data_IF_541242325573
#
_entry.id   IF_541242325573
#
_cell.length_a   1.000
_cell.length_b   1.000
_cell.length_c   1.000
_cell.angle_alpha   90.00
_cell.angle_beta   90.00
_cell.angle_gamma   90.00
#
_symmetry.space_group_name_H-M   'P 1'
#
loop_
_entity.id
_entity.type
_entity.pdbx_description
1 polymer ?
#
# COMPACT_ATOMS: atom_id res chain seq x y z
N UNK A 1 -35.40 42.91 -11.93
CA UNK A 1 -35.67 41.65 -11.45
C UNK A 1 -35.84 40.51 -12.44
N UNK A 2 -34.93 39.82 -13.03
CA UNK A 2 -34.99 38.55 -13.73
C UNK A 2 -34.99 37.53 -13.21
N UNK A 3 -35.90 37.10 -13.52
CA UNK A 3 -36.99 35.67 -12.96
C UNK A 3 -36.01 34.48 -13.44
N UNK A 4 -35.57 33.95 -12.54
CA UNK A 4 -34.52 32.89 -11.95
C UNK A 4 -35.02 31.74 -10.98
N UNK A 5 -36.07 31.40 -12.20
CA UNK A 5 -36.79 30.08 -11.65
C UNK A 5 -37.39 29.61 -12.28
N UNK A 6 -36.31 28.89 -13.70
CA UNK A 6 -37.12 27.82 -14.43
C UNK A 6 -36.01 26.97 -14.62
N UNK A 7 -34.45 27.29 -14.28
CA UNK A 7 -33.29 26.18 -15.33
C UNK A 7 -32.88 25.53 -13.87
N UNK A 8 -33.99 25.39 -12.48
CA UNK A 8 -33.23 24.41 -11.67
C UNK A 8 -33.77 23.02 -11.61
N UNK A 9 -35.06 22.58 -12.95
CA UNK A 9 -35.43 21.46 -12.39
C UNK A 9 -35.05 19.91 -13.31
N UNK A 10 -33.95 20.05 -14.16
CA UNK A 10 -33.28 19.35 -14.75
C UNK A 10 -31.56 19.42 -15.39
N UNK A 11 -31.52 18.34 -15.63
CA UNK A 11 -30.37 17.72 -15.89
C UNK A 11 -29.40 18.68 -16.88
N UNK A 12 -28.41 19.18 -16.99
CA UNK A 12 -27.82 20.12 -17.84
C UNK A 12 -26.85 18.92 -19.09
N UNK A 13 -26.30 19.14 -20.04
CA UNK A 13 -25.73 18.15 -21.05
C UNK A 13 -24.58 17.68 -20.36
N UNK A 14 -24.17 18.08 -19.59
CA UNK A 14 -22.74 17.52 -18.94
C UNK A 14 -23.27 16.13 -17.75
N UNK A 15 -24.04 16.97 -17.13
CA UNK A 15 -24.55 15.57 -15.62
C UNK A 15 -25.53 14.36 -16.82
N UNK A 16 -26.15 15.29 -18.18
CA UNK A 16 -26.51 13.69 -18.59
C UNK A 16 -25.54 12.77 -19.15
N UNK A 17 -24.71 13.39 -19.54
CA UNK A 17 -23.13 12.67 -20.21
C UNK A 17 -22.72 11.77 -19.62
N UNK A 18 -22.53 12.32 -18.36
CA UNK A 18 -21.96 11.51 -17.42
C UNK A 18 -22.77 10.51 -16.90
N UNK A 19 -23.83 10.99 -16.66
CA UNK A 19 -24.74 9.35 -15.93
C UNK A 19 -24.77 8.25 -17.09
N UNK A 20 -24.78 8.63 -18.68
CA UNK A 20 -24.95 7.57 -19.51
C UNK A 20 -23.78 7.04 -19.92
N UNK A 21 -22.45 7.54 -19.36
CA UNK A 21 -21.19 6.86 -19.83
C UNK A 21 -20.34 6.18 -18.18
N UNK A 22 -20.69 7.02 -17.28
CA UNK A 22 -20.09 6.08 -16.02
C UNK A 22 -20.67 4.92 -16.03
N UNK A 23 -20.03 4.32 -15.22
CA UNK A 23 -19.73 2.99 -15.01
C UNK A 23 -20.63 2.11 -16.15
N UNK A 24 -20.48 2.40 -17.64
CA UNK A 24 -21.12 1.80 -18.78
C UNK A 24 -22.36 2.18 -18.61
N UNK A 25 -23.02 3.25 -18.11
CA UNK A 25 -24.41 3.94 -18.03
C UNK A 25 -25.03 3.57 -16.22
N UNK A 26 -24.62 2.70 -15.82
CA UNK A 26 -25.72 1.81 -14.64
C UNK A 26 -26.43 2.99 -13.91
N UNK A 27 -26.00 4.47 -14.00
CA UNK A 27 -27.07 5.70 -13.60
C UNK A 27 -27.54 6.49 -14.44
N UNK A 28 -28.00 5.72 -15.71
CA UNK A 28 -28.64 6.50 -16.48
C UNK A 28 -30.19 6.82 -16.21
N UNK A 29 -30.78 5.28 -15.69
CA UNK A 29 -31.87 5.65 -14.95
C UNK A 29 -32.20 6.48 -14.64
N UNK A 30 -31.51 7.12 -13.36
CA UNK A 30 -31.83 8.33 -12.76
C UNK A 30 -31.94 9.79 -13.35
N UNK A 31 -31.83 9.92 -14.61
CA UNK A 31 -32.33 10.54 -15.38
C UNK A 31 -33.51 11.06 -15.55
N UNK A 32 -34.64 10.15 -15.40
CA UNK A 32 -36.02 9.80 -15.70
C UNK A 32 -36.40 9.70 -14.48
N UNK A 33 -35.70 9.91 -13.44
CA UNK A 33 -36.39 9.31 -12.04
C UNK A 33 -37.32 10.76 -11.66
N UNK A 34 -38.55 10.70 -11.21
CA UNK A 34 -39.17 11.56 -10.73
C UNK A 34 -38.81 12.35 -9.68
N UNK A 35 -37.95 11.78 -8.70
CA UNK A 35 -37.29 11.66 -7.35
C UNK A 35 -35.99 11.81 -7.54
N UNK A 36 -35.30 12.51 -8.71
CA UNK A 36 -33.75 11.69 -9.22
C UNK A 36 -32.67 12.66 -8.18
N UNK A 37 -33.18 13.74 -7.24
CA UNK A 37 -32.46 14.17 -6.52
C UNK A 37 -32.25 13.18 -5.50
N UNK A 38 -33.18 12.51 -4.79
CA UNK A 38 -32.86 11.58 -3.60
C UNK A 38 -32.01 10.47 -4.50
N UNK A 39 -32.58 9.89 -5.87
CA UNK A 39 -32.03 8.47 -6.38
C UNK A 39 -30.17 8.89 -6.61
N UNK A 40 -29.95 10.38 -6.83
CA UNK A 40 -28.31 11.04 -6.73
C UNK A 40 -27.52 10.80 -5.62
N UNK A 41 -28.43 10.96 -4.62
CA UNK A 41 -27.80 11.09 -2.91
C UNK A 41 -27.88 9.61 -2.72
N UNK A 42 -28.90 8.56 -2.83
CA UNK A 42 -28.72 7.44 -2.27
C UNK A 42 -28.74 5.91 -2.99
N UNK A 43 -27.66 6.52 -4.49
CA UNK A 43 -27.41 5.65 -5.42
C UNK A 43 -26.28 4.57 -4.84
N UNK A 44 -25.63 5.23 -3.93
CA UNK A 44 -24.17 4.06 -3.33
C UNK A 44 -23.16 4.02 -3.50
N UNK A 45 -22.63 5.64 -4.77
CA UNK A 45 -21.62 5.95 -5.56
C UNK A 45 -21.30 7.16 -5.53
N UNK A 46 -20.45 7.13 -4.60
CA UNK A 46 -19.90 8.62 -3.72
C UNK A 46 -19.34 9.24 -4.98
N UNK A 47 -19.03 8.71 -5.87
CA UNK A 47 -17.66 9.67 -6.87
C UNK A 47 -18.93 10.09 -7.83
N UNK A 48 -19.60 9.02 -8.09
CA UNK A 48 -20.67 9.43 -9.36
C UNK A 48 -21.50 10.87 -8.61
N UNK A 49 -22.06 10.05 -7.72
CA UNK A 49 -22.55 11.82 -6.82
C UNK A 49 -21.74 12.85 -6.84
N UNK A 50 -20.62 13.26 -6.57
CA UNK A 50 -19.53 14.06 -6.42
C UNK A 50 -19.87 14.84 -8.65
N UNK A 51 -19.53 13.93 -9.25
CA UNK A 51 -19.65 14.16 -10.54
C UNK A 51 -20.93 15.02 -10.68
N UNK A 52 -21.91 14.61 -10.71
CA UNK A 52 -23.37 15.29 -10.79
C UNK A 52 -23.27 16.83 -9.72
N UNK A 53 -22.56 16.71 -8.92
CA UNK A 53 -22.70 18.39 -8.14
C UNK A 53 -21.53 18.97 -9.00
N UNK A 54 -20.35 18.60 -9.15
CA UNK A 54 -19.61 19.14 -10.16
C UNK A 54 -20.05 19.96 -11.35
N UNK A 55 -20.79 19.03 -12.18
CA UNK A 55 -21.66 19.60 -13.37
C UNK A 55 -22.38 20.30 -13.22
N UNK A 56 -22.87 20.28 -11.81
CA UNK A 56 -24.05 21.34 -11.56
C UNK A 56 -23.97 22.59 -11.77
N UNK A 57 -25.11 23.46 -12.37
CA UNK A 57 -25.23 24.98 -12.39
C UNK A 57 -25.81 25.58 -11.20
N UNK A 58 -25.39 24.92 -9.85
CA UNK A 58 -26.23 24.82 -8.62
C UNK A 58 -25.77 27.08 -8.13
N UNK A 59 -23.98 26.93 -8.32
CA UNK A 59 -23.34 27.73 -8.24
C UNK A 59 -22.76 28.84 -9.49
N UNK A 60 -22.85 28.35 -10.44
CA UNK A 60 -22.23 29.14 -12.01
C UNK A 60 -22.88 28.26 -13.08
N UNK A 61 -23.12 28.67 -14.05
CA UNK A 61 -23.61 27.98 -15.43
C UNK A 61 -22.04 27.55 -15.82
N UNK A 62 -21.90 25.85 -16.14
CA UNK A 62 -21.09 25.24 -16.64
C UNK A 62 -20.82 25.55 -18.22
N UNK A 63 -19.90 25.47 -18.63
CA UNK A 63 -19.30 25.44 -20.11
C UNK A 63 -18.84 24.12 -20.04
N UNK A 64 -18.12 23.87 -21.71
CA UNK A 64 -17.42 22.69 -21.67
C UNK A 64 -15.70 23.11 -21.12
N UNK A 65 -15.67 24.20 -21.34
CA UNK A 65 -14.05 24.59 -20.77
C UNK A 65 -14.33 24.11 -19.43
N UNK A 66 -15.23 24.94 -18.36
CA UNK A 66 -15.15 24.59 -17.12
C UNK A 66 -15.64 23.27 -16.87
N UNK A 67 -16.58 22.72 -17.60
CA UNK A 67 -17.05 21.47 -16.62
C UNK A 67 -15.08 20.64 -17.27
N UNK A 68 -14.64 20.48 -18.24
CA UNK A 68 -13.60 19.72 -18.56
C UNK A 68 -12.18 20.52 -17.84
N UNK A 69 -12.49 21.50 -17.05
CA UNK A 69 -11.51 22.08 -16.49
C UNK A 69 -11.53 21.65 -14.54
N UNK A 70 -12.76 21.84 -14.16
CA UNK A 70 -13.24 20.91 -13.08
C UNK A 70 -12.99 19.31 -12.93
N UNK A 71 -13.02 18.72 -13.83
CA UNK A 71 -12.88 17.10 -14.19
C UNK A 71 -11.41 17.00 -14.48
N UNK A 72 -10.86 17.58 -14.87
CA UNK A 72 -9.04 17.62 -14.94
C UNK A 72 -8.55 17.93 -13.59
N UNK A 73 -9.21 18.79 -12.55
CA UNK A 73 -8.29 19.23 -11.75
C UNK A 73 -8.97 17.84 -10.47
N UNK A 74 -9.69 17.07 -10.64
CA UNK A 74 -10.33 16.15 -9.72
C UNK A 74 -9.12 14.70 -10.23
N UNK A 75 -9.16 14.53 -11.29
CA UNK A 75 -8.17 13.79 -11.81
C UNK A 75 -6.90 13.70 -11.34
N UNK A 76 -6.22 15.20 -11.85
CA UNK A 76 -4.78 15.75 -11.21
C UNK A 76 -5.01 15.57 -9.46
N UNK A 77 -5.90 15.74 -8.58
CA UNK A 77 -5.82 15.65 -7.46
C UNK A 77 -5.44 13.97 -7.29
N UNK A 78 -6.55 13.37 -8.10
CA UNK A 78 -6.75 11.73 -7.85
C UNK A 78 -5.14 11.01 -8.03
N UNK A 79 -4.82 11.69 -8.72
CA UNK A 79 -3.54 10.99 -9.34
C UNK A 79 -2.29 11.30 -8.15
N UNK A 80 -2.38 12.62 -7.56
CA UNK A 80 -1.56 12.95 -6.49
C UNK A 80 -1.33 12.34 -5.40
N UNK A 81 -2.67 11.94 -5.23
CA UNK A 81 -3.54 10.93 -3.78
C UNK A 81 -2.70 9.27 -4.37
N UNK A 82 -3.13 9.43 -5.14
CA UNK A 82 -2.65 7.72 -5.77
C UNK A 82 -1.13 7.56 -5.78
N UNK A 83 -0.20 8.43 -6.06
CA UNK A 83 1.13 8.80 -5.70
C UNK A 83 2.12 8.54 -4.54
N UNK A 84 1.45 9.98 -3.50
CA UNK A 84 0.83 9.46 -2.13
C UNK A 84 0.75 7.99 -1.41
N UNK A 85 -0.07 7.57 -1.94
CA UNK A 85 -0.95 5.92 -1.49
C UNK A 85 0.83 5.34 -1.56
N UNK A 86 0.55 5.14 -2.67
CA UNK A 86 1.70 4.50 -3.17
C UNK A 86 3.38 4.39 -3.08
N UNK A 87 3.60 6.00 -2.39
CA UNK A 87 4.54 6.29 -2.03
C UNK A 87 4.25 5.82 -0.32
N UNK A 88 3.18 5.59 0.19
CA UNK A 88 2.83 5.41 1.57
C UNK A 88 3.72 3.96 1.63
N UNK A 89 4.85 4.26 2.00
CA UNK A 89 5.79 2.52 2.41
C UNK A 89 4.65 2.04 3.51
N UNK A 90 4.10 0.73 3.27
CA UNK A 90 3.37 -0.04 4.73
C UNK A 90 4.79 0.33 5.26
N UNK A 91 4.65 0.72 6.97
CA UNK A 91 5.20 0.54 7.81
C UNK A 91 6.50 -1.01 7.14
N UNK A 92 8.00 -0.04 7.44
CA UNK A 92 9.00 -1.53 6.21
C UNK A 92 8.45 -2.89 6.96
N UNK A 93 8.17 -3.68 5.59
CA UNK A 93 8.54 -5.11 5.98
C UNK A 93 9.88 -5.71 6.41
N UNK A 94 9.80 -4.99 8.07
CA UNK A 94 10.18 -5.02 9.31
C UNK A 94 11.57 -6.31 9.00
N UNK A 95 12.43 -6.52 8.76
CA UNK A 95 13.42 -7.92 8.20
C UNK A 95 13.69 -8.16 10.20
N UNK A 96 12.74 -8.91 10.54
CA UNK A 96 13.09 -9.59 11.74
C UNK A 96 13.82 -10.93 11.38
N UNK A 97 15.09 -10.51 12.36
CA UNK A 97 15.89 -12.07 12.64
C UNK A 97 15.04 -12.41 13.31
N UNK A 98 15.49 -13.84 13.39
CA UNK A 98 15.49 -14.61 14.81
C UNK A 98 16.67 -15.40 15.96
N UNK A 99 17.47 -14.83 16.63
CA UNK A 99 17.93 -15.06 17.66
C UNK A 99 18.32 -16.46 17.88
N UNK A 100 18.81 -17.32 17.58
CA UNK A 100 18.87 -19.01 18.40
C UNK A 100 20.50 -19.02 19.13
N UNK A 101 19.76 -19.52 20.47
CA UNK A 101 20.76 -19.36 21.79
C UNK A 101 21.30 -21.17 21.45
N UNK A 102 22.57 -21.01 21.43
CA UNK A 102 23.54 -22.05 21.56
C UNK A 102 24.60 -22.23 22.91
N UNK A 103 24.71 -23.73 22.87
CA UNK A 103 25.58 -23.79 24.48
C UNK A 103 26.47 -25.36 23.85
N UNK A 104 28.07 -25.33 24.14
CA UNK A 104 28.66 -26.40 23.88
C UNK A 104 29.18 -27.17 24.26
N UNK A 105 28.38 -28.73 24.29
CA UNK A 105 28.42 -30.09 24.72
C UNK A 105 29.23 -30.60 23.78
N UNK A 106 30.50 -31.44 24.68
CA UNK A 106 31.67 -31.89 24.31
C UNK A 106 32.26 -31.27 22.33
N UNK A 107 32.85 -30.58 22.33
CA UNK A 107 32.70 -29.59 21.41
C UNK A 107 31.86 -29.50 20.12
N UNK A 108 30.83 -29.73 20.70
CA UNK A 108 29.55 -29.25 19.56
C UNK A 108 28.56 -28.05 20.13
N UNK A 109 28.34 -27.44 19.29
CA UNK A 109 27.37 -26.63 19.34
C UNK A 109 25.86 -26.90 19.17
N UNK A 110 25.13 -26.58 20.57
CA UNK A 110 23.09 -27.21 20.54
C UNK A 110 22.55 -26.01 20.51
N UNK A 111 21.57 -26.10 20.52
CA UNK A 111 20.71 -24.86 20.14
C UNK A 111 20.08 -25.51 21.45
N UNK A 112 19.86 -24.46 22.11
CA UNK A 112 19.18 -24.58 23.51
C UNK A 112 17.67 -23.56 23.34
N UNK A 113 16.32 -24.14 24.26
CA UNK A 113 15.01 -23.45 24.28
C UNK A 113 15.51 -21.92 24.79
N UNK A 114 14.93 -20.79 24.14
CA UNK A 114 14.97 -19.34 24.85
C UNK A 114 14.48 -19.15 25.54
N UNK A 115 15.06 -18.51 27.04
CA UNK A 115 14.96 -18.07 28.30
C UNK A 115 13.59 -16.87 28.17
N UNK A 116 13.44 -15.89 26.73
CA UNK A 116 12.41 -15.23 25.82
C UNK A 116 12.40 -14.97 24.93
N UNK A 117 12.31 -13.40 23.90
CA UNK A 117 11.88 -13.25 23.07
C UNK A 117 12.93 -13.58 22.30
N UNK A 118 12.95 -14.08 20.72
CA UNK A 118 13.99 -13.94 20.38
C UNK A 118 14.55 -13.44 18.58
N UNK A 119 13.17 -12.30 18.66
CA UNK A 119 12.88 -11.53 17.22
C UNK A 119 13.62 -10.20 17.54
N UNK A 120 14.63 -9.91 16.64
CA UNK A 120 15.52 -8.81 16.50
C UNK A 120 15.24 -8.37 15.20
N UNK A 121 14.91 -6.58 15.42
CA UNK A 121 14.34 -6.13 14.23
C UNK A 121 16.49 -5.60 13.52
N UNK A 122 16.05 -6.25 12.50
CA UNK A 122 17.68 -6.39 11.45
C UNK A 122 17.49 -5.06 10.50
N UNK A 123 16.59 -4.48 9.91
CA UNK A 123 16.16 -3.38 9.35
C UNK A 123 17.03 -2.59 8.45
N UNK A 124 17.46 -1.36 9.58
CA UNK A 124 18.19 -0.49 9.71
C UNK A 124 19.60 -1.49 9.26
N UNK A 125 19.95 -2.43 9.27
CA UNK A 125 21.34 -2.70 9.29
C UNK A 125 21.08 -3.54 7.90
N UNK A 126 20.43 -4.56 7.73
CA UNK A 126 20.18 -4.71 6.11
C UNK A 126 20.18 -3.62 4.82
N UNK A 127 19.26 -2.58 5.52
CA UNK A 127 19.00 -1.71 4.32
C UNK A 127 20.22 -0.71 4.26
N UNK A 128 21.30 -0.82 4.93
CA UNK A 128 22.44 0.05 4.94
C UNK A 128 23.27 -0.82 4.12
N UNK A 129 23.33 -2.10 3.63
CA UNK A 129 23.78 -3.01 2.47
C UNK A 129 23.29 -2.59 1.15
N UNK A 130 23.76 -3.09 0.10
CA UNK A 130 23.38 -3.39 -1.12
C UNK A 130 22.76 -4.60 -1.01
N UNK A 131 21.87 -4.26 -2.33
CA UNK A 131 20.83 -5.69 -2.17
C UNK A 131 21.59 -6.90 -2.60
N UNK A 132 22.18 -6.61 -3.38
CA UNK A 132 23.17 -7.77 -3.46
C UNK A 132 23.93 -8.96 -2.05
N UNK A 133 24.25 -7.90 -1.54
CA UNK A 133 25.09 -8.24 -0.41
C UNK A 133 24.03 -8.72 0.60
N UNK A 134 22.98 -7.89 0.80
CA UNK A 134 21.82 -8.32 1.39
C UNK A 134 20.72 -10.03 1.39
N UNK A 135 21.00 -9.87 -0.11
CA UNK A 135 20.43 -11.42 -0.64
C UNK A 135 21.47 -12.43 -0.73
N UNK A 136 22.38 -12.40 -0.34
CA UNK A 136 23.69 -12.91 0.01
C UNK A 136 23.51 -13.71 1.18
N UNK A 137 23.16 -13.27 1.93
CA UNK A 137 23.17 -13.17 3.54
C UNK A 137 22.73 -14.63 4.24
N UNK A 138 23.40 -15.79 4.72
CA UNK A 138 22.83 -16.97 5.34
C UNK A 138 22.97 -17.11 6.76
N UNK A 139 22.20 -17.64 7.02
CA UNK A 139 21.72 -18.17 8.39
C UNK A 139 23.44 -18.81 8.81
N UNK A 140 23.47 -18.83 10.28
CA UNK A 140 24.59 -19.39 10.49
C UNK A 140 26.01 -18.93 10.16
N UNK A 141 25.95 -17.51 10.09
CA UNK A 141 27.63 -16.94 9.55
C UNK A 141 27.83 -15.61 10.47
N UNK A 142 29.04 -15.50 10.74
CA UNK A 142 29.51 -14.45 11.29
C UNK A 142 29.69 -13.21 10.93
N UNK A 143 29.45 -13.20 9.13
CA UNK A 143 28.55 -12.09 8.92
C UNK A 143 27.16 -11.44 9.60
N UNK A 144 26.48 -12.77 9.63
CA UNK A 144 24.73 -12.53 10.10
C UNK A 144 25.11 -11.81 11.39
N UNK A 145 25.90 -12.48 12.51
CA UNK A 145 25.72 -12.24 13.82
C UNK A 145 26.41 -10.70 14.22
N UNK A 146 27.21 -9.99 13.22
CA UNK A 146 27.16 -8.82 13.06
C UNK A 146 26.29 -7.70 12.91
N UNK A 147 24.99 -8.21 12.21
CA UNK A 147 23.91 -7.45 12.61
C UNK A 147 23.25 -7.61 13.59
N UNK A 148 23.46 -8.18 15.21
CA UNK A 148 22.95 -8.30 16.43
C UNK A 148 23.40 -6.56 16.77
N UNK A 149 22.49 -5.80 16.95
CA UNK A 149 22.39 -4.28 17.68
C UNK A 149 21.99 -5.06 18.52
N UNK A 150 23.57 -5.28 19.76
CA UNK A 150 22.95 -5.52 21.26
C UNK A 150 22.40 -4.51 21.72
N UNK A 151 22.30 -3.19 21.76
CA UNK A 151 21.76 -2.10 22.67
C UNK A 151 20.30 -2.06 22.09
N UNK A 152 19.58 -2.47 21.39
CA UNK A 152 18.39 -2.48 20.85
C UNK A 152 17.75 -3.89 21.18
N UNK A 153 18.97 -4.77 21.03
CA UNK A 153 18.20 -6.58 21.85
C UNK A 153 17.35 -6.75 22.82
N UNK A 154 16.86 -7.77 23.18
CA UNK A 154 16.29 -7.94 24.94
C UNK A 154 17.71 -8.05 25.54
N UNK A 155 17.19 -7.94 27.11
CA UNK A 155 18.06 -7.99 27.90
C UNK A 155 18.80 -9.46 28.35
N UNK A 156 18.00 -10.51 28.05
CA UNK A 156 18.64 -11.48 28.11
C UNK A 156 19.72 -12.26 27.12
N UNK A 157 19.25 -11.71 25.20
CA UNK A 157 19.84 -11.72 24.59
C UNK A 157 21.19 -10.72 24.39
N UNK A 158 21.30 -9.69 25.32
CA UNK A 158 22.47 -8.55 25.47
C UNK A 158 23.40 -9.32 26.60
N UNK A 159 23.06 -10.04 27.71
CA UNK A 159 23.95 -10.79 28.33
C UNK A 159 24.00 -12.51 28.28
N UNK A 160 23.86 -12.85 27.37
CA UNK A 160 24.23 -13.98 26.72
C UNK A 160 25.76 -14.32 25.91
N UNK A 161 25.89 -14.94 26.57
CA UNK A 161 27.74 -15.68 26.47
C UNK A 161 28.06 -16.56 25.98
N UNK A 162 27.33 -17.70 25.72
CA UNK A 162 27.30 -18.74 24.65
C UNK A 162 27.50 -18.82 23.41
N UNK A 163 27.35 -19.55 22.74
CA UNK A 163 27.28 -19.40 21.09
C UNK A 163 25.85 -19.16 20.82
N UNK A 164 26.06 -18.41 19.53
CA UNK A 164 24.35 -18.35 18.96
C UNK A 164 24.36 -17.95 17.34
N UNK A 165 23.42 -18.39 16.41
CA UNK A 165 23.34 -17.75 15.35
C UNK A 165 22.09 -16.94 15.21
N UNK A 166 22.26 -15.83 14.05
CA UNK A 166 20.67 -15.54 13.85
C UNK A 166 20.32 -15.68 12.42
N UNK A 167 19.19 -16.42 12.75
CA UNK A 167 18.52 -16.96 11.13
C UNK A 167 17.81 -15.65 10.77
N UNK A 168 18.08 -15.18 9.41
CA UNK A 168 17.62 -13.76 8.71
C UNK A 168 17.02 -14.38 6.97
N UNK A 169 17.22 -15.65 6.62
CA UNK A 169 17.16 -15.54 5.02
C UNK A 169 15.49 -15.67 4.50
N UNK A 170 15.12 -16.15 5.21
CA UNK A 170 13.95 -16.10 5.26
C UNK A 170 12.89 -14.72 5.11
N UNK A 171 13.34 -13.83 6.34
CA UNK A 171 13.08 -12.20 6.47
C UNK A 171 13.76 -11.60 5.40
N UNK A 172 14.89 -11.72 5.16
CA UNK A 172 15.91 -10.93 3.49
C UNK A 172 14.48 -11.16 2.60
N UNK A 173 14.70 -12.32 2.58
CA UNK A 173 14.01 -13.41 1.41
C UNK A 173 12.54 -12.64 1.00
N UNK A 174 11.75 -12.44 1.66
CA UNK A 174 10.20 -11.85 2.17
C UNK A 174 10.71 -10.12 1.84
N UNK A 175 11.50 -9.65 1.90
CA UNK A 175 11.70 -8.30 1.76
C UNK A 175 11.86 -8.00 0.70
N UNK A 176 12.90 -8.84 0.10
CA UNK A 176 13.43 -8.70 -1.24
C UNK A 176 12.23 -9.43 -2.54
N UNK A 177 10.92 -9.68 -1.94
CA UNK A 177 10.08 -10.70 -3.15
C UNK A 177 10.50 -11.90 -3.43
N UNK A 178 11.90 -12.37 -3.06
CA UNK A 178 12.60 -13.67 -3.61
C UNK A 178 12.02 -15.06 -2.98
N UNK A 179 11.81 -14.63 -2.06
CA UNK A 179 10.67 -16.04 -1.61
C UNK A 179 9.42 -16.57 -2.80
N UNK A 180 10.46 -17.53 -3.43
CA UNK A 180 8.77 -18.16 -4.16
C UNK A 180 8.08 -18.97 -3.65
N UNK A 181 6.29 -18.59 -4.08
CA UNK A 181 5.43 -19.24 -3.07
C UNK A 181 5.53 -20.78 -2.62
N UNK A 182 5.10 -21.56 -2.01
CA UNK A 182 5.46 -22.59 -1.26
C UNK A 182 5.30 -23.40 -2.25
N UNK A 183 4.57 -23.65 -3.75
CA UNK A 183 4.50 -24.40 -4.69
C UNK A 183 5.74 -23.89 -5.37
N UNK A 184 6.78 -23.14 -5.57
CA UNK A 184 7.62 -23.32 -6.58
C UNK A 184 7.60 -22.12 -7.52
N UNK A 185 6.01 -21.44 -8.10
CA UNK A 185 5.86 -21.17 -9.07
C UNK A 185 6.66 -19.09 -8.60
N UNK A 186 7.56 -18.38 -9.86
CA UNK A 186 7.68 -17.65 -9.87
C UNK A 186 6.86 -16.66 -9.62
N UNK A 187 7.59 -15.63 -8.96
CA UNK A 187 6.95 -14.22 -8.93
C UNK A 187 6.91 -13.34 -9.90
N UNK A 188 5.51 -13.45 -11.16
CA UNK A 188 5.79 -13.05 -12.51
C UNK A 188 5.46 -11.38 -12.03
N UNK A 189 6.52 -11.03 -11.82
CA UNK A 189 6.64 -9.04 -11.64
C UNK A 189 7.31 -8.85 -13.07
N UNK A 190 6.79 -8.58 -14.28
CA UNK A 190 7.08 -8.03 -15.42
C UNK A 190 8.47 -7.50 -15.45
N UNK A 191 8.86 -8.43 -16.38
CA UNK A 191 9.64 -7.67 -17.34
C UNK A 191 9.25 -6.66 -18.01
N UNK A 192 9.96 -5.71 -18.32
CA UNK A 192 9.31 -4.31 -19.32
C UNK A 192 9.94 -5.00 -20.78
N UNK A 193 8.46 -4.75 -21.28
CA UNK A 193 8.61 -5.43 -22.59
C UNK A 193 9.13 -3.49 -23.09
N UNK A 194 10.25 -4.09 -24.02
CA UNK A 194 11.03 -3.04 -25.02
C UNK A 194 12.13 -1.90 -24.22
#
# INVERSE_FOLDING_TARGET
>A
MTNHTTQELTFNQYQRTAAENYAGGDFAWILDHPDWRAKVEDCGDTFFTFLMLEFSDLEYPTDKPDALKRLQRVADDVEELYDIIDALQQPADRIIATFVPQVCINDHAVTVDPPGETCIDITAAVLAMTRAEALDLRDDTDQTDALLDRDSAPAWIRDWTGPFYLAVEAAVARHFGTMTNPTGEPNVAAAPAE
#
